data_IF_387416776750
#
_entry.id   IF_387416776750
#
_cell.length_a   1.000
_cell.length_b   1.000
_cell.length_c   1.000
_cell.angle_alpha   90.00
_cell.angle_beta   90.00
_cell.angle_gamma   90.00
#
_symmetry.space_group_name_H-M   'P 1'
#
loop_
_entity.id
_entity.type
_entity.pdbx_description
1 polymer ?
#
# COMPACT_ATOMS: atom_id res chain seq x y z
N UNK A 1 -28.86 7.90 -1.15
CA UNK A 1 -28.90 6.60 -1.56
C UNK A 1 -28.22 5.89 -2.52
N UNK A 2 -28.32 5.63 -4.26
CA UNK A 2 -27.82 4.86 -4.73
C UNK A 2 -25.79 5.41 -4.86
N UNK A 3 -25.70 6.39 -4.72
CA UNK A 3 -24.62 6.81 -4.58
C UNK A 3 -23.90 6.63 -3.51
N UNK A 4 -24.05 6.61 -2.68
CA UNK A 4 -23.45 6.31 -1.53
C UNK A 4 -23.02 5.08 -1.09
N UNK A 5 -24.28 4.03 -1.72
CA UNK A 5 -24.07 2.54 -1.38
C UNK A 5 -22.90 2.38 -2.55
N UNK A 6 -22.78 2.90 -3.81
CA UNK A 6 -21.93 2.67 -5.02
C UNK A 6 -19.83 2.76 -4.34
N UNK A 7 -20.04 4.10 -3.66
CA UNK A 7 -19.26 4.27 -2.94
C UNK A 7 -18.73 3.56 -1.49
N UNK A 8 -19.35 3.17 -0.95
CA UNK A 8 -18.89 1.99 -0.32
C UNK A 8 -19.01 0.83 -1.05
N UNK A 9 -19.56 0.10 -1.57
CA UNK A 9 -18.76 -0.96 -2.11
C UNK A 9 -17.75 -0.97 -3.33
N UNK A 10 -17.53 -0.02 -3.71
CA UNK A 10 -16.44 0.56 -4.66
C UNK A 10 -15.07 0.69 -3.85
N UNK A 11 -15.09 1.16 -2.63
CA UNK A 11 -14.14 1.42 -1.22
C UNK A 11 -13.85 0.06 -0.97
N UNK A 12 -15.12 -0.99 0.02
CA UNK A 12 -14.09 -2.31 0.04
C UNK A 12 -13.78 -3.20 -0.96
N UNK A 13 -14.24 -2.67 -2.30
CA UNK A 13 -13.58 -3.69 -3.68
C UNK A 13 -12.43 -3.33 -3.83
N UNK A 14 -11.74 -1.98 -3.80
CA UNK A 14 -10.87 -1.27 -3.50
C UNK A 14 -9.15 -1.81 -2.59
N UNK A 15 -10.36 -2.18 -1.38
CA UNK A 15 -9.32 -2.65 -0.57
C UNK A 15 -8.85 -4.02 -0.56
N UNK A 16 -9.62 -5.20 -0.99
CA UNK A 16 -10.02 -6.58 -1.32
C UNK A 16 -9.30 -6.83 -2.51
N UNK A 17 -8.88 -5.72 -3.21
CA UNK A 17 -8.30 -5.90 -4.16
C UNK A 17 -6.88 -5.72 -4.14
N UNK A 18 -6.76 -4.54 -3.26
CA UNK A 18 -4.79 -4.44 -2.78
C UNK A 18 -4.56 -5.32 -1.84
N UNK A 19 -5.57 -6.25 -0.70
CA UNK A 19 -4.99 -7.24 -0.10
C UNK A 19 -4.71 -8.52 -1.31
N UNK A 20 -5.64 -8.43 -1.77
CA UNK A 20 -5.54 -9.71 -2.79
C UNK A 20 -4.03 -9.71 -3.60
N UNK A 21 -4.04 -8.27 -3.91
CA UNK A 21 -2.52 -7.98 -5.11
C UNK A 21 -1.31 -8.26 -4.37
N UNK A 22 -1.54 -7.85 -2.60
CA UNK A 22 -0.40 -7.69 -1.52
C UNK A 22 0.00 -9.45 -1.59
N UNK A 23 -0.95 -9.57 -1.24
CA UNK A 23 -0.67 -11.62 -0.40
C UNK A 23 -0.81 -12.43 -1.60
N UNK A 24 -1.35 -11.94 -2.85
CA UNK A 24 -0.54 -12.86 -4.25
C UNK A 24 0.65 -12.48 -4.57
N UNK A 25 1.56 -11.41 -4.07
CA UNK A 25 3.18 -11.11 -4.60
C UNK A 25 4.04 -11.84 -3.39
N UNK A 26 2.96 -12.14 -2.03
CA UNK A 26 4.08 -12.56 -1.48
C UNK A 26 3.80 -14.05 -1.58
N UNK A 27 2.86 -14.90 -1.78
CA UNK A 27 3.12 -16.29 -2.17
C UNK A 27 3.85 -16.56 -3.05
N UNK A 28 4.37 -15.97 -4.27
CA UNK A 28 5.19 -15.77 -4.74
C UNK A 28 6.80 -16.27 -4.28
N UNK A 29 7.46 -17.50 -4.98
CA UNK A 29 8.85 -17.91 -4.44
C UNK A 29 9.52 -16.76 -4.76
N UNK A 30 10.97 -16.75 -3.59
CA UNK A 30 12.11 -15.44 -4.07
C UNK A 30 12.36 -15.47 -5.95
N UNK A 31 12.39 -16.79 -6.16
CA UNK A 31 12.97 -16.66 -8.18
C UNK A 31 12.23 -16.01 -8.40
N UNK A 32 10.98 -16.24 -8.60
CA UNK A 32 9.86 -15.86 -9.54
C UNK A 32 9.61 -14.13 -8.95
N UNK A 33 9.94 -13.93 -7.71
CA UNK A 33 9.76 -12.41 -7.15
C UNK A 33 11.08 -11.61 -7.63
N UNK A 34 12.40 -12.32 -7.79
CA UNK A 34 13.32 -11.50 -8.51
C UNK A 34 13.48 -11.23 -9.84
N UNK A 35 13.08 -12.41 -10.69
CA UNK A 35 12.77 -11.84 -12.03
C UNK A 35 12.01 -10.72 -12.43
N UNK A 36 11.06 -10.86 -11.90
CA UNK A 36 10.21 -9.71 -11.90
C UNK A 36 10.53 -8.20 -11.50
N UNK A 37 11.49 -8.39 -10.86
CA UNK A 37 12.07 -6.95 -10.04
C UNK A 37 13.51 -6.79 -10.61
N UNK A 38 14.01 -7.97 -11.71
CA UNK A 38 14.98 -7.44 -12.38
C UNK A 38 14.34 -7.34 -13.83
N UNK A 39 13.66 -7.29 -14.31
CA UNK A 39 12.36 -6.97 -15.24
C UNK A 39 12.31 -5.72 -15.07
N UNK A 40 12.00 -4.75 -14.25
CA UNK A 40 11.09 -3.45 -13.67
C UNK A 40 12.61 -2.63 -13.13
N UNK A 41 13.72 -3.57 -12.90
CA UNK A 41 15.05 -2.72 -12.27
C UNK A 41 15.57 -2.39 -13.93
N UNK A 42 15.70 -3.25 -14.79
CA UNK A 42 16.07 -2.63 -16.24
C UNK A 42 15.60 -1.56 -16.93
N UNK A 43 13.98 -1.67 -16.28
CA UNK A 43 13.49 -0.38 -16.64
C UNK A 43 13.86 0.52 -16.07
N UNK A 44 13.85 1.16 -14.51
CA UNK A 44 14.03 2.29 -14.01
C UNK A 44 15.89 2.42 -14.51
N UNK A 45 16.66 1.57 -14.59
CA UNK A 45 17.80 1.99 -14.46
C UNK A 45 17.87 2.79 -15.86
N UNK A 46 16.86 2.39 -16.60
CA UNK A 46 17.41 2.72 -18.37
C UNK A 46 16.87 4.48 -18.21
N UNK A 47 15.92 4.41 -17.35
CA UNK A 47 15.47 5.90 -16.88
C UNK A 47 16.07 6.90 -16.67
N UNK A 48 17.03 6.37 -15.47
CA UNK A 48 17.79 7.16 -13.89
C UNK A 48 18.97 6.99 -15.17
N UNK A 49 19.50 6.35 -15.86
CA UNK A 49 20.63 6.71 -16.74
C UNK A 49 20.52 7.62 -17.99
N UNK A 50 19.25 8.04 -18.36
CA UNK A 50 18.78 9.08 -19.52
C UNK A 50 18.68 10.41 -18.38
N UNK A 51 18.76 10.28 -17.35
CA UNK A 51 18.18 11.64 -16.03
C UNK A 51 19.63 11.84 -15.48
N UNK A 52 20.60 11.39 -15.43
CA UNK A 52 22.10 11.45 -15.16
C UNK A 52 22.30 10.56 -14.18
N UNK A 53 21.01 9.61 -13.29
CA UNK A 53 21.33 9.40 -12.26
C UNK A 53 21.88 7.46 -12.03
N UNK A 54 22.45 7.05 -10.99
CA UNK A 54 23.08 5.95 -10.77
C UNK A 54 21.95 4.59 -11.04
N UNK A 55 22.66 3.48 -11.16
CA UNK A 55 22.04 2.00 -10.79
C UNK A 55 20.81 1.91 -9.65
N UNK A 56 19.97 2.07 -9.21
CA UNK A 56 18.89 0.91 -8.19
C UNK A 56 18.99 -0.18 -8.26
N UNK A 57 19.77 -0.69 -6.89
CA UNK A 57 19.91 -2.55 -6.34
C UNK A 57 18.74 -2.62 -6.49
N UNK A 58 18.13 -3.77 -6.96
CA UNK A 58 17.44 -4.90 -6.66
C UNK A 58 16.44 -5.16 -5.36
N UNK A 59 17.32 -4.94 -4.17
CA UNK A 59 16.80 -5.26 -2.93
C UNK A 59 16.15 -3.60 -2.72
N UNK A 60 16.75 -2.42 -2.82
CA UNK A 60 15.92 -1.23 -2.45
C UNK A 60 14.67 -1.23 -3.56
N UNK A 61 14.69 -1.67 -4.91
CA UNK A 61 13.37 -1.35 -5.83
C UNK A 61 12.41 -2.71 -4.78
N UNK A 62 12.48 -3.53 -4.37
CA UNK A 62 11.77 -4.34 -3.80
C UNK A 62 11.30 -4.05 -2.25
N UNK A 63 11.99 -3.23 -1.71
CA UNK A 63 11.58 -2.55 -0.41
C UNK A 63 10.82 -0.91 -0.74
N UNK A 64 11.32 -0.62 -2.10
CA UNK A 64 10.23 0.60 -2.53
C UNK A 64 8.72 0.09 -2.98
N UNK A 65 9.14 -1.14 -3.66
CA UNK A 65 7.97 -1.64 -4.29
C UNK A 65 6.56 -2.11 -3.02
N UNK A 66 7.11 -2.75 -1.73
CA UNK A 66 6.16 -3.26 -0.41
C UNK A 66 6.17 -2.05 -0.12
N UNK A 67 6.59 -0.52 0.37
CA UNK A 67 6.13 0.46 0.77
C UNK A 67 4.92 0.92 -0.07
N UNK A 68 4.90 0.89 -1.53
CA UNK A 68 4.09 1.47 -1.92
C UNK A 68 2.71 0.87 -2.31
N UNK A 69 3.27 -0.73 -2.09
CA UNK A 69 1.81 -1.42 -1.97
C UNK A 69 0.94 -1.00 -0.91
N UNK A 70 2.39 -1.38 0.16
CA UNK A 70 1.76 -0.83 2.08
C UNK A 70 0.64 0.77 2.32
N UNK A 71 1.73 1.70 1.19
CA UNK A 71 0.82 2.92 0.91
C UNK A 71 -0.58 2.87 0.26
N UNK A 72 -0.78 2.30 -0.68
CA UNK A 72 -2.21 1.98 -1.33
C UNK A 72 -3.27 1.41 -0.98
N UNK A 73 -2.71 0.34 0.53
CA UNK A 73 -3.68 -0.24 1.43
C UNK A 73 -4.30 0.33 2.56
N UNK A 74 -3.09 1.48 2.63
CA UNK A 74 -3.07 2.62 3.97
C UNK A 74 -4.12 3.56 3.47
N UNK A 75 -3.90 3.98 2.12
CA UNK A 75 -4.86 4.69 1.58
C UNK A 75 -6.30 4.33 1.46
N UNK A 76 -6.28 3.12 1.33
CA UNK A 76 -7.71 2.19 1.05
C UNK A 76 -8.17 2.31 2.17
N UNK A 77 -8.15 1.71 3.16
CA UNK A 77 -8.67 1.53 4.26
C UNK A 77 -9.05 3.04 5.01
N UNK A 78 -8.70 3.65 5.14
CA UNK A 78 -8.99 4.97 5.77
C UNK A 78 -9.86 5.81 4.60
N UNK A 79 -9.82 5.29 3.52
CA UNK A 79 -11.13 5.76 2.58
C UNK A 79 -12.23 5.17 2.43
N UNK A 80 -12.07 3.67 3.03
CA UNK A 80 -13.07 2.58 3.63
C UNK A 80 -13.88 2.81 4.47
N UNK A 81 -13.30 3.32 5.43
CA UNK A 81 -13.59 3.36 6.91
C UNK A 81 -14.68 5.01 7.15
N UNK A 82 -14.24 5.81 6.08
CA UNK A 82 -14.65 6.90 5.90
C UNK A 82 -16.51 7.18 5.28
N UNK A 83 -15.98 5.94 4.33
CA UNK A 83 -17.38 5.65 3.80
C UNK A 83 -18.69 4.59 4.11
N UNK A 84 -17.42 4.20 5.57
CA UNK A 84 -18.73 2.97 5.98
C UNK A 84 -19.44 3.65 7.22
N UNK A 85 -18.00 4.33 7.76
CA UNK A 85 -18.30 5.10 9.33
C UNK A 85 -18.27 6.76 9.39
N UNK A 86 -19.36 7.21 8.66
CA UNK A 86 -18.97 8.53 8.20
C UNK A 86 -19.41 9.39 9.54
N UNK A 87 -19.93 8.97 10.61
CA UNK A 87 -20.02 9.38 11.78
C UNK A 87 -18.97 9.09 13.34
N UNK A 88 -18.15 8.10 12.75
CA UNK A 88 -16.43 8.05 13.27
C UNK A 88 -15.74 9.43 13.32
N UNK A 89 -15.63 9.78 13.99
CA UNK A 89 -14.34 10.81 13.76
C UNK A 89 -12.71 10.26 13.78
N UNK A 90 -12.08 11.20 12.91
CA UNK A 90 -11.09 10.93 11.94
C UNK A 90 -9.96 10.32 13.25
N UNK A 91 -9.96 10.92 14.08
CA UNK A 91 -9.28 10.14 15.45
C UNK A 91 -9.42 8.90 15.92
N UNK A 92 -10.64 8.29 15.62
CA UNK A 92 -10.74 7.09 15.62
C UNK A 92 -10.72 6.27 14.55
N UNK A 93 -10.86 6.83 13.35
CA UNK A 93 -10.62 5.97 12.01
C UNK A 93 -9.00 5.67 11.81
N UNK A 94 -8.50 6.86 12.52
CA UNK A 94 -7.12 6.93 12.25
C UNK A 94 -6.25 5.11 12.88
N UNK A 95 -6.16 5.49 13.93
CA UNK A 95 -5.70 3.59 14.71
C UNK A 95 -6.39 2.50 14.32
N UNK A 96 -7.60 2.84 14.13
CA UNK A 96 -8.21 1.61 13.49
C UNK A 96 -7.72 1.53 11.72
N UNK A 97 -7.62 2.10 11.15
CA UNK A 97 -7.11 1.82 9.95
C UNK A 97 -5.50 1.44 10.12
N UNK A 98 -4.86 2.50 10.46
CA UNK A 98 -3.30 1.62 10.59
C UNK A 98 -3.01 0.31 11.46
N UNK A 99 -4.32 -0.19 12.82
CA UNK A 99 -3.62 -1.23 13.24
C UNK A 99 -4.18 -2.45 12.37
N UNK A 100 -5.19 -1.88 11.17
CA UNK A 100 -5.53 -3.31 9.91
C UNK A 100 -4.35 -3.66 9.26
N UNK A 101 -3.74 -1.92 8.92
CA UNK A 101 -2.81 -2.10 8.22
C UNK A 101 -0.99 -2.83 8.56
N UNK A 102 -1.27 -2.11 10.10
CA UNK A 102 0.43 -3.24 10.51
C UNK A 102 -0.03 -4.93 10.83
N UNK A 103 -1.65 -4.93 11.05
CA UNK A 103 -1.58 -6.45 10.95
C UNK A 103 -1.50 -7.17 10.08
N UNK A 104 -2.07 -6.56 8.77
CA UNK A 104 -1.46 -7.41 7.67
C UNK A 104 -0.09 -7.09 6.91
N UNK A 105 0.61 -6.15 7.37
CA UNK A 105 2.19 -5.94 7.13
C UNK A 105 2.72 -7.76 7.86
N UNK A 106 2.07 -7.92 9.35
CA UNK A 106 2.70 -9.06 10.25
C UNK A 106 2.01 -9.94 9.20
N UNK A 107 0.81 -10.18 8.28
CA UNK A 107 0.47 -11.54 7.75
C UNK A 107 1.55 -11.76 6.81
N UNK A 108 1.72 -10.57 6.08
CA UNK A 108 2.58 -10.75 5.17
C UNK A 108 3.77 -11.26 5.12
N UNK A 109 4.80 -10.83 5.76
CA UNK A 109 5.34 -11.30 6.55
C UNK A 109 5.70 -12.62 6.84
N UNK A 110 4.00 -13.33 7.15
CA UNK A 110 4.01 -14.46 7.82
C UNK A 110 3.94 -15.26 6.78
N UNK A 111 3.13 -15.01 5.75
CA UNK A 111 3.20 -15.74 4.03
C UNK A 111 4.53 -16.28 3.84
N UNK A 112 5.63 -15.04 3.56
CA UNK A 112 6.50 -14.85 3.41
C UNK A 112 7.18 -15.89 3.67
N UNK A 113 7.30 -16.65 5.12
CA UNK A 113 8.14 -17.17 5.86
C UNK A 113 7.87 -19.27 5.00
N UNK A 114 6.14 -19.03 4.80
CA UNK A 114 6.35 -20.30 3.81
C UNK A 114 6.75 -20.01 2.53
N UNK A 115 7.27 -18.93 1.84
CA UNK A 115 7.35 -18.95 0.07
C UNK A 115 9.13 -19.44 0.42
N UNK A 116 8.77 -20.12 -0.96
CA UNK A 116 10.33 -20.79 -1.05
C UNK A 116 11.43 -19.63 -1.30
N UNK A 117 12.35 -19.68 -0.74
CA UNK A 117 13.81 -18.41 -1.06
C UNK A 117 13.39 -17.25 -0.57
N UNK A 118 12.55 -16.95 0.18
CA UNK A 118 12.07 -15.54 1.08
C UNK A 118 12.84 -15.88 2.99
N UNK A 119 12.99 -14.88 3.14
CA UNK A 119 12.88 -14.50 4.56
C UNK A 119 12.38 -13.45 5.15
N UNK A 120 11.19 -14.05 5.99
CA UNK A 120 10.72 -12.94 7.06
C UNK A 120 11.41 -11.85 7.75
N UNK A 121 11.34 -10.39 8.10
CA UNK A 121 12.22 -9.48 8.44
C UNK A 121 11.70 -8.86 9.48
N UNK A 122 11.73 -8.33 10.50
CA UNK A 122 11.01 -7.25 11.45
C UNK A 122 11.09 -5.98 10.74
N UNK A 123 12.63 -5.55 10.27
CA UNK A 123 12.54 -4.53 9.65
C UNK A 123 11.54 -4.31 8.57
N UNK A 124 10.60 -5.43 7.79
CA UNK A 124 10.13 -5.00 6.68
C UNK A 124 8.88 -4.86 7.16
N UNK A 125 8.28 -5.76 8.41
CA UNK A 125 7.12 -5.23 8.62
C UNK A 125 6.80 -3.58 8.92
N UNK A 126 8.00 -3.63 9.71
CA UNK A 126 8.38 -1.45 10.23
C UNK A 126 7.91 -0.28 8.74
N UNK A 127 8.91 -0.96 7.65
CA UNK A 127 9.10 -0.42 6.21
C UNK A 127 7.58 -0.08 5.96
N UNK A 128 6.65 -1.53 5.67
CA UNK A 128 5.43 -2.02 5.12
C UNK A 128 4.04 -1.10 6.09
N UNK A 129 4.49 -0.75 7.58
CA UNK A 129 3.76 -0.25 8.66
C UNK A 129 4.04 1.29 8.19
N UNK A 130 5.23 1.78 7.49
CA UNK A 130 5.38 3.46 7.31
C UNK A 130 4.85 3.62 6.13
N UNK A 131 4.87 2.61 5.34
CA UNK A 131 4.31 3.05 4.08
C UNK A 131 2.41 2.86 3.85
N UNK A 132 1.88 1.96 5.30
CA UNK A 132 0.24 2.30 5.55
C UNK A 132 0.38 3.77 6.26
N UNK A 133 1.28 4.02 6.95
CA UNK A 133 1.14 5.44 7.52
C UNK A 133 1.11 6.44 6.33
N UNK A 134 2.10 6.64 5.46
CA UNK A 134 1.74 7.19 4.89
C UNK A 134 1.14 7.20 3.66
N UNK A 135 0.32 6.48 3.29
CA UNK A 135 -0.52 6.14 2.15
C UNK A 135 -2.09 7.01 2.84
N UNK A 136 -2.29 6.57 4.36
CA UNK A 136 -3.43 7.11 5.17
C UNK A 136 -3.00 8.71 4.90
N UNK A 137 -2.08 8.74 5.71
CA UNK A 137 -1.23 10.67 5.33
C UNK A 137 -2.22 11.16 4.10
N UNK A 138 -1.21 10.67 3.02
CA UNK A 138 -1.73 10.98 2.12
C UNK A 138 -3.07 10.72 1.12
N UNK A 139 -3.89 10.10 1.37
CA UNK A 139 -5.21 10.22 1.28
C UNK A 139 -6.13 11.07 2.20
N UNK A 140 -5.75 10.73 3.46
CA UNK A 140 -6.20 12.42 4.07
C UNK A 140 -6.20 14.25 3.67
N UNK A 141 -4.67 14.28 3.37
CA UNK A 141 -4.47 15.39 3.13
C UNK A 141 -4.82 15.74 1.60
N UNK A 142 -4.85 15.00 0.52
CA UNK A 142 -5.26 14.93 -0.74
C UNK A 142 -7.52 15.47 -0.78
N UNK A 143 -7.46 14.76 0.20
CA UNK A 143 -9.22 15.09 0.04
C UNK A 143 -9.40 16.52 0.85
N UNK A 144 -8.91 16.74 2.13
CA UNK A 144 -8.50 18.07 2.64
C UNK A 144 -8.24 19.22 1.62
N UNK A 145 -7.42 18.91 0.72
CA UNK A 145 -7.32 19.98 -0.65
C UNK A 145 -7.96 19.94 -1.40
N UNK A 146 -8.96 18.92 -2.31
CA UNK A 146 -9.80 19.32 -2.99
C UNK A 146 -10.99 19.93 -2.20
N UNK A 147 -11.42 19.55 -0.91
CA UNK A 147 -12.10 20.44 -0.44
C UNK A 147 -11.73 21.70 -0.08
N UNK A 148 -10.94 22.48 -0.39
CA UNK A 148 -10.55 23.43 -0.01
C UNK A 148 -10.75 24.08 -1.98
N UNK A 149 -9.89 23.17 -2.35
CA UNK A 149 -9.98 23.87 -3.85
C UNK A 149 -11.50 23.98 -4.78
N UNK A 150 -12.70 22.90 -4.01
CA UNK A 150 -14.06 22.98 -4.51
C UNK A 150 -15.40 23.09 -3.48
N UNK A 151 -14.93 24.02 -2.78
CA UNK A 151 -16.05 24.46 -1.71
C UNK A 151 -17.32 24.68 -2.80
N UNK A 152 -18.27 23.67 -1.68
CA UNK A 152 -19.68 23.36 -2.39
C UNK A 152 -20.41 24.64 -2.13
N UNK A 153 -20.45 24.92 -3.76
CA UNK A 153 -21.75 25.81 -3.78
C UNK A 153 -22.93 25.30 -2.82
#
# INVERSE_FOLDING_TARGET
>A
MKKETAARTASLMLCLAVWAFIFSNSMQGGEASSQRSDAVMAMVNRVLAGAGGGPVESWALRKAAHFAEFAALGASLILALRCWLPGLPIRRQFPLAFTTGVVSAVFDETIQLFSQGRSAQFSDVLLDSAGVLAGMLAAVLFRQLLRRISPRA
#
